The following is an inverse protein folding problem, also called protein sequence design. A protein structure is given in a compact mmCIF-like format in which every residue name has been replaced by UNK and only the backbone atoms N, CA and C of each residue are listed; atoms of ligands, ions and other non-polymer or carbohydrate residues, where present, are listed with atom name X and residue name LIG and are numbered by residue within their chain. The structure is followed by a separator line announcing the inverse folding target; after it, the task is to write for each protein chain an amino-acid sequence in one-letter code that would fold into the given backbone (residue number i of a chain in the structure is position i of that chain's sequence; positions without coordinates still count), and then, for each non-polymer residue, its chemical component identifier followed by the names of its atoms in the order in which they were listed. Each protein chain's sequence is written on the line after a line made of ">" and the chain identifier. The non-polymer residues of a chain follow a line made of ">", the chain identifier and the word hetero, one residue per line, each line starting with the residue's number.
data_IF_006578772459
#
_entry.id   IF_006578772459
#
_cell.length_a   1.000
_cell.length_b   1.000
_cell.length_c   1.000
_cell.angle_alpha   90.00
_cell.angle_beta   90.00
_cell.angle_gamma   90.00
#
_symmetry.space_group_name_H-M   'P 1'
#
loop_
_entity.id
_entity.type
_entity.pdbx_description
1 polymer ?
#
# COMPACT_ATOMS: atom_id res chain seq x y z
N UNK A 1 -13.99 -24.31 15.01
CA UNK A 1 -12.85 -23.48 15.36
C UNK A 1 -12.72 -22.48 16.37
N UNK A 2 -12.57 -22.16 17.54
CA UNK A 2 -12.37 -21.24 18.17
C UNK A 2 -11.80 -19.85 17.18
N UNK A 3 -12.47 -18.34 17.65
CA UNK A 3 -11.88 -17.22 16.93
C UNK A 3 -10.49 -17.07 17.10
N UNK A 4 -9.94 -16.32 15.91
CA UNK A 4 -8.57 -16.49 15.93
C UNK A 4 -8.61 -14.89 17.00
N UNK A 5 -7.68 -14.64 17.91
CA UNK A 5 -7.71 -13.81 18.86
C UNK A 5 -7.05 -12.83 18.08
N UNK A 6 -8.08 -11.09 18.91
CA UNK A 6 -7.23 -10.12 17.64
C UNK A 6 -5.38 -9.53 17.69
N UNK A 7 -5.08 -8.98 16.81
CA UNK A 7 -3.99 -8.48 16.52
C UNK A 7 -3.93 -7.49 17.82
N UNK A 8 -2.95 -7.72 18.38
CA UNK A 8 -2.33 -6.39 19.45
C UNK A 8 -1.69 -5.52 19.06
N UNK A 9 -1.32 -5.57 17.75
CA UNK A 9 -0.22 -4.61 17.29
C UNK A 9 -0.51 -4.46 15.74
N UNK A 10 -1.03 -3.60 14.91
CA UNK A 10 -1.26 -3.37 13.79
C UNK A 10 -0.48 -2.76 12.44
N UNK A 11 -0.03 -3.35 12.01
CA UNK A 11 0.71 -2.37 10.65
C UNK A 11 0.35 -1.72 9.52
N UNK A 12 0.38 -0.58 9.52
CA UNK A 12 -0.51 0.56 9.27
C UNK A 12 0.44 1.17 7.73
N UNK A 13 0.20 1.04 6.70
CA UNK A 13 0.30 1.41 5.61
C UNK A 13 -0.02 3.42 5.41
N UNK A 14 0.55 3.90 5.42
CA UNK A 14 0.21 5.47 4.88
C UNK A 14 1.29 5.84 3.77
N UNK A 15 0.38 6.37 2.62
CA UNK A 15 0.45 6.27 1.31
C UNK A 15 0.19 7.79 0.89
N UNK A 16 1.19 8.34 0.29
CA UNK A 16 1.52 9.61 -0.66
C UNK A 16 2.15 9.77 -1.80
N UNK A 17 1.69 10.07 -2.95
CA UNK A 17 3.13 10.06 -3.83
C UNK A 17 3.34 8.91 -4.31
N UNK A 18 4.78 8.50 -4.54
CA UNK A 18 5.71 7.04 -4.95
C UNK A 18 6.06 6.99 -2.86
N UNK A 19 5.77 7.89 -2.16
CA UNK A 19 6.27 6.95 -0.59
C UNK A 19 4.83 6.62 -0.10
N UNK A 20 5.58 5.58 0.58
CA UNK A 20 4.74 4.34 1.63
C UNK A 20 5.87 4.07 2.85
N UNK A 21 5.02 4.80 3.93
CA UNK A 21 5.87 4.35 5.46
C UNK A 21 4.76 3.47 6.10
N UNK A 22 5.82 2.48 7.03
CA UNK A 22 5.46 1.88 7.93
C UNK A 22 5.03 2.05 9.14
N UNK A 23 3.78 1.89 9.49
CA UNK A 23 3.38 2.39 11.11
C UNK A 23 3.66 1.07 11.72
N UNK A 24 4.31 0.46 12.99
CA UNK A 24 3.94 -0.45 14.13
C UNK A 24 2.87 0.58 15.01
N UNK A 25 1.56 0.00 15.56
CA UNK A 25 0.78 0.93 16.01
C UNK A 25 -0.05 -0.09 17.42
N UNK A 26 -0.50 0.33 18.15
CA UNK A 26 -1.37 -0.49 18.90
C UNK A 26 -2.84 -0.27 18.69
N UNK A 27 -3.64 -1.00 18.46
CA UNK A 27 -5.22 -0.95 18.29
C UNK A 27 -5.51 -0.13 19.29
N UNK A 28 -5.45 0.75 19.88
CA UNK A 28 -5.69 1.46 20.77
C UNK A 28 -4.79 3.03 20.30
N UNK A 29 -3.93 3.26 19.98
CA UNK A 29 -3.44 4.21 19.18
C UNK A 29 -4.55 5.16 18.50
N UNK A 30 -4.37 6.89 18.90
CA UNK A 30 -5.59 7.72 18.11
C UNK A 30 -5.08 7.72 16.82
N UNK A 31 -5.55 7.82 15.63
CA UNK A 31 -5.90 9.00 14.54
C UNK A 31 -4.73 9.71 14.56
N UNK A 32 -4.76 10.95 15.98
CA UNK A 32 -3.78 12.18 16.42
C UNK A 32 -2.69 11.74 16.09
N UNK A 33 -1.92 10.44 17.00
CA UNK A 33 -0.91 9.99 17.24
C UNK A 33 -0.26 9.59 16.07
N UNK A 34 -0.94 8.72 15.04
CA UNK A 34 -0.41 8.75 14.20
C UNK A 34 -0.05 9.70 12.94
N UNK A 35 -0.60 10.91 13.09
CA UNK A 35 -0.51 12.34 12.22
C UNK A 35 1.37 12.70 13.62
N UNK A 36 1.05 12.51 14.27
CA UNK A 36 1.97 12.89 15.06
C UNK A 36 3.38 11.99 14.19
N UNK A 37 3.14 10.71 14.31
CA UNK A 37 4.57 9.85 14.08
C UNK A 37 4.70 10.05 12.28
N UNK A 38 3.37 10.46 11.74
CA UNK A 38 3.56 10.67 10.25
C UNK A 38 4.24 11.80 9.91
N UNK A 39 4.06 13.29 10.94
CA UNK A 39 4.98 14.45 10.67
C UNK A 39 6.56 13.67 11.09
N UNK A 40 6.50 13.18 11.64
CA UNK A 40 8.20 12.72 11.95
C UNK A 40 8.73 12.38 10.97
N UNK A 41 8.21 11.43 10.28
CA UNK A 41 8.35 10.29 9.30
C UNK A 41 8.68 11.05 8.05
N UNK A 42 7.61 12.24 7.61
CA UNK A 42 7.68 12.96 6.76
C UNK A 42 8.46 14.28 6.70
N UNK A 43 9.23 14.46 7.88
CA UNK A 43 10.12 15.39 8.19
C UNK A 43 11.73 14.88 8.55
N UNK A 44 11.87 13.63 8.10
CA UNK A 44 12.67 12.99 8.31
C UNK A 44 13.96 13.43 7.26
N UNK A 45 15.06 13.71 7.45
CA UNK A 45 16.08 13.26 6.88
C UNK A 45 16.31 12.47 6.14
N UNK A 46 15.62 11.20 6.03
CA UNK A 46 15.88 10.08 5.26
C UNK A 46 14.67 10.65 4.23
N UNK A 47 13.85 11.01 4.51
CA UNK A 47 12.92 11.34 3.00
C UNK A 47 13.10 12.90 1.95
N UNK A 48 13.57 11.72 0.75
CA UNK A 48 14.53 12.67 -0.16
C UNK A 48 13.19 12.41 -1.30
N UNK A 49 12.27 11.95 -1.02
CA UNK A 49 10.58 11.95 -2.10
C UNK A 49 10.87 12.98 -2.52
N UNK A 50 11.15 13.89 -3.63
CA UNK A 50 11.39 15.58 -4.50
C UNK A 50 9.90 15.36 -4.71
N UNK A 51 8.87 14.64 -4.57
CA UNK A 51 7.49 15.10 -5.32
C UNK A 51 6.29 14.88 -4.01
N UNK A 52 7.17 14.80 -3.26
CA UNK A 52 6.38 15.11 -1.91
C UNK A 52 6.27 16.34 -0.85
N UNK A 53 4.93 16.98 -0.50
CA UNK A 53 4.81 18.23 0.01
C UNK A 53 5.56 17.96 1.33
N UNK A 54 6.83 19.11 1.51
CA UNK A 54 7.63 19.22 2.86
C UNK A 54 6.23 19.96 4.08
N UNK A 55 5.83 19.35 5.14
CA UNK A 55 5.09 19.59 5.88
C UNK A 55 5.80 20.13 7.42
N UNK A 56 5.66 20.90 8.13
CA UNK A 56 6.45 21.00 9.17
C UNK A 56 5.51 21.24 10.38
N UNK A 57 3.89 20.94 10.11
CA UNK A 57 2.78 20.97 11.38
C UNK A 57 1.72 19.81 11.05
N UNK A 58 1.55 19.25 11.69
CA UNK A 58 0.30 18.45 11.93
C UNK A 58 -0.74 18.96 11.50
N UNK A 59 -1.30 20.26 11.18
CA UNK A 59 -2.29 20.69 10.71
C UNK A 59 -2.41 21.28 8.97
N UNK A 60 -1.02 20.93 8.59
CA UNK A 60 -1.06 20.71 6.99
C UNK A 60 -1.34 19.61 6.27
N UNK A 61 -1.66 18.41 6.57
CA UNK A 61 -2.66 17.39 6.11
C UNK A 61 -3.69 16.52 7.07
N UNK A 62 -4.19 15.90 6.11
CA UNK A 62 -5.36 14.98 7.28
C UNK A 62 -5.30 13.77 6.50
N UNK A 63 -5.36 12.67 7.62
CA UNK A 63 -5.52 10.97 6.84
C UNK A 63 -6.59 10.86 6.61
N UNK A 64 -6.64 10.18 5.84
CA UNK A 64 -7.74 9.12 4.70
C UNK A 64 -7.67 7.95 4.63
N UNK A 65 -9.07 7.08 4.86
CA UNK A 65 -9.47 6.14 3.97
C UNK A 65 -10.17 6.13 2.92
N UNK A 66 -9.77 5.14 1.90
CA UNK A 66 -10.15 5.36 0.29
C UNK A 66 -11.25 4.23 0.72
N UNK A 67 -12.32 4.02 -0.23
CA UNK A 67 -13.77 3.49 0.04
C UNK A 67 -14.00 2.06 -1.11
N UNK A 68 -14.61 1.74 -1.41
CA UNK A 68 -14.68 0.63 -2.51
C UNK A 68 -15.21 1.59 -3.68
N UNK A 69 -15.83 2.77 -3.66
CA UNK A 69 -15.73 3.38 -4.72
C UNK A 69 -14.82 4.50 -5.29
N UNK A 70 -13.76 4.29 -4.32
CA UNK A 70 -12.42 4.96 -4.38
C UNK A 70 -12.21 6.31 -4.09
N UNK A 71 -13.38 6.68 -3.05
CA UNK A 71 -13.64 8.13 -3.23
C UNK A 71 -12.49 8.12 -1.15
N UNK A 72 -12.22 9.00 -1.02
CA UNK A 72 -11.23 9.26 0.39
C UNK A 72 -12.23 10.19 0.75
N UNK A 73 -12.18 8.99 2.49
CA UNK A 73 -12.81 9.83 4.09
C UNK A 73 -11.55 9.91 4.68
N UNK A 74 -12.01 11.58 5.21
CA UNK A 74 -11.04 11.72 6.81
C UNK A 74 -11.38 11.03 7.64
N UNK A 75 -10.33 10.91 8.35
CA UNK A 75 -10.60 9.86 9.61
C UNK A 75 -10.35 10.75 11.13
N UNK A 76 -11.93 10.50 11.83
CA UNK A 76 -11.32 11.23 13.24
C UNK A 76 -10.47 11.34 13.84
N UNK A 77 -9.88 12.21 14.53
CA UNK A 77 -8.41 12.63 14.99
C UNK A 77 -8.44 11.44 16.69
N UNK A 78 -9.98 12.04 16.97
CA UNK A 78 -9.78 11.52 18.27
C UNK A 78 -10.27 10.14 18.07
N UNK A 79 -10.54 9.62 17.21
CA UNK A 79 -11.12 7.93 17.37
C UNK A 79 -9.61 6.86 17.31
N UNK A 80 -9.70 6.10 18.45
CA UNK A 80 -8.74 4.83 18.32
C UNK A 80 -8.72 4.61 16.96
N UNK A 81 -7.84 3.22 16.29
CA UNK A 81 -7.55 2.64 15.01
C UNK A 81 -8.54 2.20 15.19
N UNK A 82 -8.73 1.01 16.17
CA UNK A 82 -9.75 0.11 16.54
C UNK A 82 -11.07 0.67 16.10
N UNK A 83 -11.62 1.82 17.23
CA UNK A 83 -12.64 2.09 16.96
C UNK A 83 -13.29 2.91 15.53
N UNK A 84 -11.86 3.38 14.61
CA UNK A 84 -12.17 4.09 13.04
C UNK A 84 -12.27 2.67 12.14
N UNK A 85 -12.70 1.44 12.22
CA UNK A 85 -12.79 0.13 12.15
C UNK A 85 -11.31 0.07 10.76
N UNK A 86 -10.00 0.64 11.31
CA UNK A 86 -9.25 0.06 10.86
C UNK A 86 -8.54 -1.24 11.38
N UNK A 87 -8.23 -2.13 10.30
CA UNK A 87 -7.31 -3.10 9.99
C UNK A 87 -6.24 -3.39 10.66
N UNK A 88 -5.31 -4.70 10.82
CA UNK A 88 -4.02 -4.81 10.47
C UNK A 88 -3.88 -4.81 9.09
N UNK A 89 -2.54 -4.07 8.77
CA UNK A 89 -2.54 -3.94 7.31
C UNK A 89 -3.09 -3.15 6.28
N UNK A 90 -3.96 -2.18 6.93
CA UNK A 90 -4.41 -0.98 6.31
C UNK A 90 -3.96 -0.26 5.81
N UNK A 91 -4.32 0.21 4.39
CA UNK A 91 -3.87 1.28 3.50
C UNK A 91 -4.42 2.44 4.00
N UNK A 92 -3.62 3.37 4.36
CA UNK A 92 -4.17 4.88 4.58
C UNK A 92 -3.71 6.13 3.27
N UNK A 93 -4.10 7.31 3.24
CA UNK A 93 -3.89 7.94 2.11
C UNK A 93 -3.74 9.31 3.56
N UNK A 94 -2.50 9.99 2.70
CA UNK A 94 -2.38 11.64 3.26
C UNK A 94 -2.73 12.64 2.41
N UNK A 95 -3.69 13.34 2.63
CA UNK A 95 -4.50 14.61 2.17
C UNK A 95 -3.57 16.04 2.47
N UNK A 96 -2.82 16.45 1.81
CA UNK A 96 -1.94 17.89 2.13
C UNK A 96 -3.05 18.71 1.72
N UNK A 97 -3.13 19.75 2.89
CA UNK A 97 -3.47 21.31 2.33
C UNK A 97 -3.03 21.76 1.69
N UNK A 98 -3.35 23.08 0.87
CA UNK A 98 -2.67 23.78 -0.02
C UNK A 98 -2.21 24.94 0.63
N UNK A 99 -1.92 26.36 0.60
CA UNK A 99 -1.66 27.49 1.22
C UNK A 99 -2.66 28.59 2.01
N UNK A 100 -3.81 27.56 1.30
CA UNK A 100 -4.79 28.60 1.55
C UNK A 100 -6.11 27.73 2.93
N UNK A 101 -5.26 26.71 2.93
CA UNK A 101 -6.02 25.74 4.37
C UNK A 101 -6.84 24.61 3.72
N UNK A 102 -7.08 24.95 2.23
CA UNK A 102 -7.74 23.86 1.77
C UNK A 102 -7.27 22.49 1.10
N UNK A 103 -8.34 21.56 0.96
CA UNK A 103 -7.68 20.05 1.04
C UNK A 103 -7.26 19.83 -0.25
N UNK A 104 -5.83 19.87 -0.56
CA UNK A 104 -5.82 19.18 -1.89
C UNK A 104 -6.04 18.42 -2.52
N UNK A 105 -6.28 17.84 -3.82
CA UNK A 105 -6.51 16.59 -4.44
C UNK A 105 -5.12 15.52 -3.80
N UNK A 106 -6.26 14.26 -3.59
CA UNK A 106 -5.07 13.00 -3.00
C UNK A 106 -4.03 12.55 -4.49
N UNK A 107 -2.75 12.75 -3.97
CA UNK A 107 -1.80 11.85 -5.05
C UNK A 107 -1.07 10.97 -4.90
N UNK A 108 -1.51 9.90 -5.23
CA UNK A 108 -1.30 8.47 -5.01
C UNK A 108 -0.39 7.79 -6.27
N UNK A 109 0.84 7.09 -6.47
CA UNK A 109 0.95 6.34 -7.25
C UNK A 109 1.03 4.89 -6.98
N UNK A 110 -0.70 4.10 -7.67
CA UNK A 110 -0.14 2.72 -7.34
C UNK A 110 0.96 2.14 -8.18
N UNK A 111 1.36 0.92 -7.13
CA UNK A 111 2.50 0.04 -7.58
C UNK A 111 1.99 -0.38 -8.92
N UNK A 112 3.23 -1.28 -9.96
CA UNK A 112 2.43 -1.99 -10.78
C UNK A 112 2.31 -3.15 -10.62
N UNK A 113 1.46 -4.18 -10.89
CA UNK A 113 0.73 -5.68 -10.68
C UNK A 113 1.61 -6.18 -11.48
N UNK A 114 2.33 -5.43 -12.73
CA UNK A 114 2.74 -6.75 -13.75
C UNK A 114 4.42 -6.91 -13.42
N UNK A 115 4.62 -7.80 -12.64
CA UNK A 115 5.95 -8.30 -12.64
C UNK A 115 6.08 -9.54 -13.56
N UNK A 116 5.78 -9.59 -15.01
CA UNK A 116 5.83 -10.74 -16.00
C UNK A 116 6.14 -9.84 -17.36
N UNK A 117 7.58 -9.33 -17.13
CA UNK A 117 8.25 -9.20 -18.23
C UNK A 117 9.84 -9.80 -18.28
N UNK A 118 9.28 -10.98 -18.55
CA UNK A 118 10.88 -12.01 -19.43
C UNK A 118 10.12 -13.26 -19.39
N UNK A 119 9.51 -13.63 -20.13
CA UNK A 119 10.19 -13.49 -21.80
C UNK A 119 9.12 -13.56 -22.74
N UNK A 120 9.52 -12.43 -22.97
CA UNK A 120 8.90 -12.05 -24.94
C UNK A 120 9.84 -13.68 -25.37
N UNK A 121 9.18 -14.37 -25.91
CA UNK A 121 9.57 -15.13 -27.04
C UNK A 121 10.33 -14.55 -28.10
N UNK A 122 11.39 -14.12 -27.86
CA UNK A 122 12.10 -13.77 -29.39
C UNK A 122 12.05 -15.19 -29.75
N UNK A 123 11.00 -15.63 -30.79
CA UNK A 123 11.06 -16.28 -31.93
C UNK A 123 12.52 -16.14 -32.74
N UNK A 124 13.38 -17.52 -32.80
CA UNK A 124 14.26 -17.17 -33.60
C UNK A 124 13.26 -17.36 -34.93
N UNK A 125 13.67 -16.47 -36.38
CA UNK A 125 13.16 -16.73 -37.20
C UNK A 125 12.98 -18.22 -37.94
N UNK A 126 11.73 -18.58 -38.57
CA UNK A 126 11.58 -19.98 -39.10
C UNK A 126 12.37 -20.81 -39.97
N UNK A 127 13.19 -21.26 -39.17
CA UNK A 127 14.03 -22.15 -39.81
C UNK A 127 12.74 -23.31 -40.15
N UNK A 128 12.33 -23.40 -41.44
CA UNK A 128 11.84 -24.46 -42.25
C UNK A 128 12.62 -26.03 -41.48
N UNK A 129 11.98 -27.03 -41.57
CA UNK A 129 12.69 -28.20 -41.88
C UNK A 129 11.27 -28.97 -40.38
N UNK A 130 10.51 -29.86 -40.42
CA UNK A 130 10.77 -31.48 -39.92
C UNK A 130 9.48 -31.64 -38.80
N UNK A 131 8.63 -32.01 -39.52
CA UNK A 131 7.46 -32.66 -38.53
C UNK A 131 8.54 -33.80 -37.49
N UNK A 132 7.13 -33.69 -36.06
CA UNK A 132 6.92 -35.05 -35.33
C UNK A 132 6.51 -34.93 -34.25
N UNK A 133 4.77 -35.00 -34.26
CA UNK A 133 4.36 -36.06 -33.40
C UNK A 133 3.95 -35.62 -31.93
N UNK A 134 3.04 -35.07 -31.36
CA UNK A 134 2.61 -35.26 -30.00
C UNK A 134 2.80 -36.75 -29.31
N UNK A 135 3.07 -37.06 -28.25
CA UNK A 135 2.89 -37.79 -27.44
C UNK A 135 3.01 -37.55 -25.64
N UNK A 136 1.33 -37.80 -25.33
CA UNK A 136 1.13 -36.94 -23.78
C UNK A 136 1.46 -38.06 -22.29
N UNK A 137 3.24 -37.51 -21.88
CA UNK A 137 3.07 -38.80 -20.96
C UNK A 137 2.12 -39.28 -20.10
N UNK A 138 2.03 -40.50 -20.56
CA UNK A 138 1.42 -41.55 -18.98
C UNK A 138 2.16 -41.62 -18.10
N UNK A 139 1.52 -41.40 -17.02
CA UNK A 139 2.54 -41.43 -15.43
C UNK A 139 2.25 -42.60 -15.25
N UNK A 140 3.62 -43.63 -14.39
CA UNK A 140 3.44 -44.90 -13.73
C UNK A 140 4.42 -44.19 -12.17
N UNK A 141 3.80 -43.91 -11.33
CA UNK A 141 4.03 -44.12 -9.72
C UNK A 141 5.06 -45.38 -9.93
N UNK A 142 6.51 -45.39 -9.49
CA UNK A 142 6.90 -47.10 -8.92
C UNK A 142 6.52 -46.73 -7.37
N UNK A 143 5.92 -47.91 -6.72
CA UNK A 143 5.24 -48.24 -5.40
C UNK A 143 6.60 -48.95 -5.31
N UNK A 144 7.25 -48.78 -3.89
CA UNK A 144 8.23 -49.48 -3.50
C UNK A 144 8.52 -50.92 -3.09
#
# INVERSE_FOLDING_TARGET
>A
MPPKPAPKIYQILLRTHKLTIFFTLSPSATVASLKEEALGALTSDVNQVEDVPQVHAVDKFEICRRDKAGRYELLDEGKELKESKISNWEVLYIQFKDESGNLAPITVTEPSIDDDEDVQSMAPPPSDLGESDVRKGKRKAMDE
#
